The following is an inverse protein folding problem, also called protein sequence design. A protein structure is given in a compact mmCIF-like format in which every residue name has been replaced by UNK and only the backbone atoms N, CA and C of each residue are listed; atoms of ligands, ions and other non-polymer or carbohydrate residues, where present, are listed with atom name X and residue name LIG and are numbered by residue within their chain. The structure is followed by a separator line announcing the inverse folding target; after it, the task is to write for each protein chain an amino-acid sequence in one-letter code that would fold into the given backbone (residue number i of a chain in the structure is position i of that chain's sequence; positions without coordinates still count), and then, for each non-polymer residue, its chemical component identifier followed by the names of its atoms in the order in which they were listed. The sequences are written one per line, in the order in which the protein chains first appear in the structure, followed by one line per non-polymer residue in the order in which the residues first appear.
data_IF_181550641815
#
_entry.id   IF_181550641815
#
_cell.length_a   1.000
_cell.length_b   1.000
_cell.length_c   1.000
_cell.angle_alpha   90.00
_cell.angle_beta   90.00
_cell.angle_gamma   90.00
#
_symmetry.space_group_name_H-M   'P 1'
#
loop_
_entity.id
_entity.type
_entity.pdbx_description
1 polymer ?
#
# COMPACT_ATOMS: atom_id res chain seq x y z
N UNK A 1 -55.81 6.99 -6.31
CA UNK A 1 -55.23 7.62 -6.03
C UNK A 1 -54.54 7.64 -4.68
N UNK A 2 -53.01 7.50 -4.70
CA UNK A 2 -51.93 7.00 -3.41
C UNK A 2 -50.91 7.23 -4.38
N UNK A 3 -49.98 8.59 -4.03
CA UNK A 3 -48.83 8.68 -4.33
C UNK A 3 -48.01 7.90 -3.37
N UNK A 4 -46.91 7.28 -4.24
CA UNK A 4 -46.15 6.76 -3.17
C UNK A 4 -44.40 7.52 -3.57
N UNK A 5 -44.57 8.21 -2.66
CA UNK A 5 -43.16 8.25 -2.39
C UNK A 5 -42.00 8.02 -2.00
N UNK A 6 -41.54 7.35 -3.03
CA UNK A 6 -40.13 6.48 -2.52
C UNK A 6 -39.48 7.59 -2.44
N UNK A 7 -38.78 7.47 -1.22
CA UNK A 7 -37.51 8.77 -0.70
C UNK A 7 -36.22 7.52 -1.20
N UNK A 8 -35.77 7.94 -2.58
CA UNK A 8 -34.59 7.56 -2.57
C UNK A 8 -33.48 8.42 -1.59
N UNK A 9 -33.36 7.72 -0.39
CA UNK A 9 -31.94 7.77 0.49
C UNK A 9 -30.79 6.93 -0.23
N UNK A 10 -29.96 7.88 -1.12
CA UNK A 10 -28.72 7.52 -1.38
C UNK A 10 -27.99 7.99 0.12
N UNK A 11 -27.69 7.09 0.94
CA UNK A 11 -26.97 7.10 2.41
C UNK A 11 -25.58 7.56 1.78
N UNK A 12 -25.30 8.62 2.04
CA UNK A 12 -23.69 9.08 1.52
C UNK A 12 -23.35 8.48 3.06
N UNK A 13 -22.56 7.45 2.89
CA UNK A 13 -21.90 7.21 3.86
C UNK A 13 -20.36 8.13 3.69
N UNK A 14 -20.39 9.02 4.96
CA UNK A 14 -19.66 9.92 5.28
C UNK A 14 -18.08 9.13 5.69
N UNK A 15 -17.10 8.93 5.08
CA UNK A 15 -15.68 8.46 5.87
C UNK A 15 -15.32 9.36 6.25
N UNK A 16 -15.22 8.81 8.02
CA UNK A 16 -15.26 9.63 8.90
C UNK A 16 -13.74 10.04 9.20
N UNK A 17 -12.91 10.62 8.08
CA UNK A 17 -11.79 10.92 8.42
C UNK A 17 -12.07 12.38 7.42
N UNK A 18 -12.18 13.20 8.46
CA UNK A 18 -11.90 14.96 7.79
C UNK A 18 -10.28 14.89 8.23
N UNK A 19 -9.83 14.78 7.01
CA UNK A 19 -8.52 15.04 6.57
C UNK A 19 -8.34 15.64 5.51
N UNK A 20 -7.14 16.97 5.69
CA UNK A 20 -7.14 17.94 4.51
C UNK A 20 -6.55 16.28 3.40
N UNK A 21 -7.00 16.81 1.83
CA UNK A 21 -7.28 15.90 0.75
C UNK A 21 -5.71 16.46 0.59
N UNK A 22 -5.10 15.59 0.09
CA UNK A 22 -3.56 15.69 -1.43
C UNK A 22 -4.08 15.29 -2.17
N UNK A 23 -3.72 15.47 -3.34
CA UNK A 23 -3.85 14.99 -4.80
C UNK A 23 -2.94 15.08 -5.56
N UNK A 24 -2.91 15.03 -6.69
CA UNK A 24 -2.11 14.73 -8.01
C UNK A 24 -0.79 14.63 -7.55
N UNK A 25 0.26 15.26 -8.89
CA UNK A 25 2.35 15.01 -8.19
C UNK A 25 2.55 15.13 -6.79
N UNK A 26 2.05 15.98 -5.72
CA UNK A 26 2.23 15.81 -4.80
C UNK A 26 1.93 14.75 -3.31
N UNK A 27 1.09 14.27 -3.97
CA UNK A 27 0.33 13.29 -3.60
C UNK A 27 1.29 11.68 -3.78
N UNK A 28 1.58 11.55 -4.89
CA UNK A 28 1.94 10.68 -5.66
C UNK A 28 3.83 10.93 -5.02
N UNK A 29 4.56 12.16 -5.14
CA UNK A 29 5.99 11.91 -4.44
C UNK A 29 5.72 11.65 -3.13
N UNK A 30 4.86 12.08 -2.17
CA UNK A 30 4.55 11.54 -0.99
C UNK A 30 4.32 9.66 -0.78
N UNK A 31 3.34 9.37 -1.23
CA UNK A 31 3.21 7.90 -0.97
C UNK A 31 4.52 7.36 -1.66
N UNK A 32 5.17 7.78 -2.41
CA UNK A 32 6.04 7.13 -2.95
C UNK A 32 7.53 6.68 -1.69
N UNK A 33 7.67 8.33 -1.34
CA UNK A 33 8.16 8.25 -0.09
C UNK A 33 7.96 6.97 0.96
N UNK A 34 6.69 7.23 1.20
CA UNK A 34 6.04 6.27 2.46
C UNK A 34 6.74 5.06 2.22
N UNK A 35 6.33 4.58 0.77
CA UNK A 35 6.27 3.32 0.47
C UNK A 35 7.99 2.39 0.83
N UNK A 36 8.19 3.94 0.24
CA UNK A 36 10.04 3.39 0.36
C UNK A 36 10.85 3.26 1.76
N UNK A 37 10.22 4.21 2.66
CA UNK A 37 10.28 4.77 4.26
C UNK A 37 9.85 3.32 4.88
N UNK A 38 8.72 2.79 5.20
CA UNK A 38 7.99 1.78 5.84
C UNK A 38 8.48 0.48 5.03
N UNK A 39 9.05 0.30 3.78
CA UNK A 39 9.35 -0.90 3.19
C UNK A 39 8.85 -2.45 3.01
N UNK A 40 8.32 -2.44 3.97
CA UNK A 40 7.42 -4.09 4.36
C UNK A 40 6.27 -3.75 4.08
N UNK A 41 5.79 -4.39 2.96
CA UNK A 41 4.18 -4.23 2.91
C UNK A 41 3.55 -5.81 2.74
N UNK A 42 2.10 -5.66 3.59
CA UNK A 42 1.57 -6.83 3.41
C UNK A 42 0.79 -7.31 2.03
N UNK A 43 1.38 -7.92 1.15
CA UNK A 43 0.76 -7.82 0.17
C UNK A 43 -0.34 -9.37 0.15
N UNK A 44 -1.10 -8.69 -0.57
CA UNK A 44 -2.44 -9.73 -0.78
C UNK A 44 -3.04 -9.87 -1.87
N UNK A 45 -2.86 -11.49 -2.36
CA UNK A 45 -3.39 -12.21 -3.47
C UNK A 45 -4.53 -12.65 -3.33
N UNK A 46 -5.12 -12.99 -4.25
CA UNK A 46 -6.32 -13.81 -4.02
C UNK A 46 -6.01 -16.00 -4.58
N UNK A 47 -6.56 -16.47 -3.65
CA UNK A 47 -6.00 -17.90 -3.93
C UNK A 47 -6.92 -18.70 -4.95
N UNK A 48 -6.52 -20.16 -4.95
CA UNK A 48 -6.92 -20.77 -5.86
C UNK A 48 -9.02 -20.82 -5.33
N UNK A 49 -9.16 -21.00 -4.40
CA UNK A 49 -10.07 -20.66 -3.48
C UNK A 49 -10.92 -19.86 -3.78
N UNK A 50 -10.32 -18.31 -4.18
CA UNK A 50 -10.69 -17.00 -4.46
C UNK A 50 -10.46 -16.33 -2.39
N UNK A 51 -10.29 -16.58 -1.92
CA UNK A 51 -10.10 -16.26 -0.66
C UNK A 51 -8.57 -15.48 -0.75
N UNK A 52 -8.52 -14.22 0.04
CA UNK A 52 -7.37 -13.22 0.54
C UNK A 52 -6.32 -13.72 0.73
N UNK A 53 -4.95 -14.03 0.88
CA UNK A 53 -4.07 -14.57 1.37
C UNK A 53 -3.07 -12.87 1.50
N UNK A 54 -2.28 -12.91 2.57
CA UNK A 54 -0.84 -12.18 2.29
C UNK A 54 -0.36 -12.58 3.42
N UNK A 55 0.53 -11.98 3.08
CA UNK A 55 2.12 -12.16 3.43
C UNK A 55 3.49 -11.17 3.56
N UNK A 56 4.34 -10.83 3.92
CA UNK A 56 5.08 -9.87 4.21
C UNK A 56 6.08 -9.80 3.04
N UNK A 57 6.36 -8.82 2.15
CA UNK A 57 7.33 -8.50 1.17
C UNK A 57 7.63 -7.14 1.04
N UNK A 58 9.30 -7.23 0.83
CA UNK A 58 10.03 -6.06 0.39
C UNK A 58 10.44 -5.70 -0.23
N UNK A 59 10.07 -3.63 -0.21
CA UNK A 59 9.83 -3.20 -1.80
C UNK A 59 11.04 -2.75 -1.60
N UNK A 60 11.53 -2.53 -3.01
CA UNK A 60 12.87 -2.48 -3.68
C UNK A 60 13.08 -1.44 -4.16
N UNK A 61 11.97 -1.04 -4.92
CA UNK A 61 11.73 0.26 -5.57
C UNK A 61 10.44 0.79 -5.65
N UNK A 62 10.14 1.74 -5.91
CA UNK A 62 9.03 2.43 -7.08
C UNK A 62 9.72 3.76 -8.08
N UNK A 63 9.65 3.51 -8.91
CA UNK A 63 10.04 3.63 -10.27
C UNK A 63 9.66 4.70 -10.53
N UNK A 64 10.03 5.92 -11.50
CA UNK A 64 9.69 6.66 -12.08
C UNK A 64 8.30 7.18 -12.24
N UNK A 65 7.74 5.66 -13.10
CA UNK A 65 6.37 5.00 -13.33
C UNK A 65 5.21 4.98 -12.17
N UNK A 66 6.27 4.59 -11.04
CA UNK A 66 4.97 4.58 -9.81
C UNK A 66 5.04 3.27 -9.51
N UNK A 67 5.61 2.66 -10.55
CA UNK A 67 5.39 0.48 -10.44
C UNK A 67 6.18 0.58 -9.14
N UNK A 68 5.66 -0.05 -8.50
CA UNK A 68 6.21 -1.12 -7.30
C UNK A 68 6.70 -2.25 -7.14
N UNK A 69 8.11 -2.50 -6.88
CA UNK A 69 8.78 -3.79 -7.56
C UNK A 69 9.27 -4.61 -6.31
N UNK A 70 9.00 -6.06 -6.28
CA UNK A 70 9.74 -7.02 -5.33
C UNK A 70 10.75 -8.22 -6.35
N UNK A 71 11.27 -8.81 -5.06
CA UNK A 71 12.00 -9.82 -5.60
C UNK A 71 11.03 -11.13 -5.38
N UNK A 72 11.00 -12.24 -5.85
CA UNK A 72 9.76 -13.62 -5.64
C UNK A 72 10.58 -14.25 -6.85
N UNK A 73 10.49 -15.99 -6.07
CA UNK A 73 10.70 -16.93 -6.83
C UNK A 73 9.57 -17.44 -8.01
N UNK A 74 9.90 -17.39 -9.25
CA UNK A 74 8.83 -18.03 -10.29
C UNK A 74 7.49 -19.00 -10.15
N UNK A 75 8.24 -20.39 -9.31
CA UNK A 75 7.01 -21.13 -8.79
C UNK A 75 6.34 -20.87 -7.58
N UNK A 76 6.91 -19.47 -6.58
CA UNK A 76 6.08 -19.26 -5.54
C UNK A 76 4.86 -19.53 -5.94
N UNK A 77 4.22 -19.92 -4.38
CA UNK A 77 2.67 -19.73 -4.73
C UNK A 77 1.77 -18.54 -4.38
N UNK A 78 2.87 -17.38 -4.26
CA UNK A 78 1.78 -15.92 -4.70
C UNK A 78 1.60 -15.75 -6.19
N UNK A 79 3.21 -15.92 -6.89
CA UNK A 79 3.25 -15.89 -8.24
C UNK A 79 2.01 -16.79 -9.45
N UNK A 80 1.84 -18.05 -9.02
CA UNK A 80 0.45 -18.74 -9.54
C UNK A 80 -0.66 -17.92 -9.12
N UNK A 81 -0.67 -17.22 -7.79
CA UNK A 81 -1.99 -16.48 -7.56
C UNK A 81 -1.95 -15.65 -8.51
N UNK A 82 -1.29 -14.67 -8.39
CA UNK A 82 -0.84 -13.25 -9.76
C UNK A 82 -1.20 -13.54 -10.67
N UNK A 83 -0.85 -14.75 -11.46
CA UNK A 83 -1.06 -15.54 -12.66
C UNK A 83 -2.37 -15.56 -13.07
N UNK A 84 -3.27 -15.73 -12.11
CA UNK A 84 -5.03 -16.07 -12.20
C UNK A 84 -5.02 -15.38 -11.93
N UNK A 85 -5.14 -14.04 -11.17
CA UNK A 85 -5.59 -12.98 -11.02
C UNK A 85 -4.64 -11.77 -10.31
N UNK A 86 -4.59 -10.94 -11.57
CA UNK A 86 -3.35 -10.05 -11.54
C UNK A 86 -3.75 -8.83 -10.86
N UNK A 87 -5.26 -8.62 -9.96
CA UNK A 87 -5.47 -7.78 -9.03
C UNK A 87 -5.26 -8.30 -7.90
N UNK A 88 -3.66 -7.31 -6.63
CA UNK A 88 -3.49 -6.98 -5.86
C UNK A 88 -3.69 -6.34 -4.99
N UNK A 89 -3.26 -6.31 -3.24
CA UNK A 89 -3.31 -5.32 -2.77
C UNK A 89 -2.20 -5.65 -1.63
N UNK A 90 -1.82 -3.92 -1.55
CA UNK A 90 -0.83 -3.64 -0.84
C UNK A 90 -0.78 -2.88 0.45
N UNK A 91 -0.67 -3.51 1.54
CA UNK A 91 -0.61 -2.50 2.98
C UNK A 91 0.59 -2.27 3.42
N UNK A 92 0.82 -1.01 3.81
CA UNK A 92 2.07 -0.30 4.83
C UNK A 92 1.71 0.27 6.07
N UNK A 93 2.14 -0.05 6.84
CA UNK A 93 2.04 -0.17 8.38
C UNK A 93 3.26 0.47 9.31
N UNK A 94 3.53 1.96 8.96
CA UNK A 94 4.53 2.39 10.34
C UNK A 94 3.29 2.54 11.78
N UNK A 95 3.09 1.98 12.19
CA UNK A 95 2.51 1.88 13.85
C UNK A 95 3.04 2.88 14.65
N UNK A 96 4.24 3.20 14.62
CA UNK A 96 5.05 4.25 15.25
C UNK A 96 4.70 5.27 14.86
N UNK A 97 5.26 5.65 13.75
CA UNK A 97 5.03 7.40 13.03
C UNK A 97 3.44 7.35 12.86
N UNK A 98 2.37 6.42 12.84
CA UNK A 98 0.77 6.24 12.17
C UNK A 98 1.15 6.05 10.96
N UNK A 99 1.43 6.03 10.31
CA UNK A 99 1.52 6.03 8.95
C UNK A 99 1.39 5.00 8.13
N UNK A 100 0.10 5.04 7.26
CA UNK A 100 -0.36 4.10 6.94
C UNK A 100 -0.33 4.49 5.02
N UNK A 101 0.00 3.51 4.56
CA UNK A 101 -0.27 3.32 3.03
C UNK A 101 -1.14 2.03 2.42
N UNK A 102 -2.06 2.23 1.55
CA UNK A 102 -3.26 1.40 0.70
C UNK A 102 -2.82 1.57 -0.49
N UNK A 103 -2.27 0.34 -1.25
CA UNK A 103 -2.21 0.31 -3.00
C UNK A 103 -3.25 -0.79 -3.39
N UNK A 104 -4.10 -0.81 -4.42
CA UNK A 104 -5.09 -1.56 -5.24
C UNK A 104 -3.95 -1.43 -6.30
N UNK A 105 -3.72 -2.47 -7.03
CA UNK A 105 -2.89 -2.79 -8.43
C UNK A 105 -3.21 -4.03 -8.76
N UNK A 106 -2.46 -3.90 -10.16
CA UNK A 106 -2.24 -5.59 -11.19
C UNK A 106 -0.56 -5.96 -11.11
N UNK A 107 -0.61 -7.49 -10.34
CA UNK A 107 0.88 -7.66 -10.58
C UNK A 107 1.00 -8.08 -11.86
N UNK A 108 2.19 -8.27 -12.25
CA UNK A 108 3.05 -9.23 -13.44
C UNK A 108 4.67 -9.56 -12.68
N UNK A 109 5.00 -10.67 -13.26
CA UNK A 109 6.02 -11.64 -13.22
C UNK A 109 7.01 -10.89 -14.13
N UNK A 110 8.34 -10.43 -13.67
CA UNK A 110 9.54 -9.84 -14.81
C UNK A 110 10.57 -10.70 -14.73
N UNK A 111 11.19 -11.03 -15.49
CA UNK A 111 12.44 -11.29 -16.03
C UNK A 111 13.77 -10.40 -16.61
N UNK A 112 13.60 -9.59 -15.63
CA UNK A 112 14.77 -8.23 -16.09
C UNK A 112 16.02 -8.06 -15.79
N UNK A 113 16.93 -8.85 -16.48
CA UNK A 113 18.41 -9.19 -15.29
C UNK A 113 19.29 -7.98 -15.31
N UNK A 114 19.15 -6.73 -15.85
CA UNK A 114 19.68 -5.83 -15.44
C UNK A 114 19.31 -4.78 -14.64
N UNK A 115 17.79 -4.56 -14.13
CA UNK A 115 17.50 -4.37 -13.21
C UNK A 115 17.12 -5.24 -11.83
N UNK A 116 17.31 -6.63 -12.17
CA UNK A 116 17.73 -7.24 -10.79
C UNK A 116 19.06 -7.32 -10.14
N UNK A 117 19.98 -7.23 -11.04
CA UNK A 117 21.18 -6.69 -10.99
C UNK A 117 21.08 -4.97 -10.06
N UNK A 118 20.72 -4.43 -10.47
CA UNK A 118 20.67 -2.91 -10.17
C UNK A 118 20.06 -2.76 -8.86
N UNK A 119 18.76 -3.92 -8.37
CA UNK A 119 18.21 -4.07 -7.28
C UNK A 119 18.35 -4.80 -6.14
N UNK A 120 18.87 -5.73 -6.38
CA UNK A 120 19.56 -6.95 -5.16
C UNK A 120 20.69 -5.85 -4.74
N UNK A 121 20.40 -6.30 -2.85
CA UNK A 121 21.33 -6.09 -2.20
C UNK A 121 21.59 -7.29 -1.08
N UNK A 122 22.58 -7.56 -0.51
CA UNK A 122 23.22 -8.74 0.59
C UNK A 122 22.01 -8.69 1.69
N UNK A 123 21.00 -8.21 1.50
CA UNK A 123 20.15 -8.71 2.55
C UNK A 123 19.24 -9.35 1.79
N UNK A 124 19.06 -9.82 0.78
CA UNK A 124 18.07 -10.58 -0.18
C UNK A 124 18.85 -12.15 0.29
N UNK A 125 20.05 -12.42 0.95
CA UNK A 125 20.39 -13.21 0.71
C UNK A 125 19.73 -14.14 1.82
N UNK A 126 19.25 -13.82 2.86
CA UNK A 126 18.52 -14.88 3.55
C UNK A 126 17.44 -15.57 2.88
N UNK A 127 16.79 -15.25 1.62
CA UNK A 127 16.00 -15.26 0.93
C UNK A 127 16.34 -15.97 -0.43
N UNK A 128 17.30 -15.66 -1.05
CA UNK A 128 18.32 -16.41 -1.89
C UNK A 128 19.62 -16.60 -1.68
N UNK A 129 19.44 -17.70 -1.53
CA UNK A 129 21.27 -18.28 -1.21
C UNK A 129 21.98 -18.39 -1.90
N UNK A 130 22.25 -18.90 -3.32
CA UNK A 130 22.43 -18.41 -4.71
C UNK A 130 22.77 -16.95 -4.94
N UNK A 131 21.86 -16.15 -4.45
CA UNK A 131 22.05 -14.80 -4.70
C UNK A 131 21.12 -14.70 -5.89
N UNK A 132 21.71 -13.81 -6.94
CA UNK A 132 20.83 -13.45 -8.15
C UNK A 132 21.24 -14.72 -9.27
N UNK A 133 21.84 -15.58 -8.47
CA UNK A 133 21.78 -17.32 -9.86
C UNK A 133 20.46 -18.09 -9.25
N UNK A 134 20.03 -17.50 -8.05
CA UNK A 134 18.96 -18.90 -7.35
C UNK A 134 17.85 -19.21 -8.91
N UNK A 135 17.79 -20.13 -8.99
CA UNK A 135 16.89 -20.64 -9.65
C UNK A 135 15.56 -20.11 -9.53
N UNK A 136 15.17 -19.70 -10.44
CA UNK A 136 13.23 -19.01 -10.64
C UNK A 136 13.54 -17.79 -9.81
N UNK A 137 14.82 -17.02 -10.02
CA UNK A 137 15.17 -15.78 -9.28
C UNK A 137 14.16 -14.72 -10.05
N UNK A 138 13.13 -13.86 -9.50
CA UNK A 138 12.23 -12.95 -10.97
C UNK A 138 12.13 -11.54 -9.78
N UNK A 139 11.61 -11.10 -10.42
CA UNK A 139 10.79 -9.54 -9.80
C UNK A 139 9.52 -9.29 -10.27
N UNK A 140 8.36 -9.29 -9.04
CA UNK A 140 7.42 -9.29 -9.30
C UNK A 140 6.64 -7.45 -9.16
N UNK A 141 6.51 -6.77 -10.38
CA UNK A 141 5.72 -5.82 -10.46
C UNK A 141 4.50 -5.71 -9.95
N UNK A 142 4.25 -4.53 -9.51
CA UNK A 142 3.18 -3.90 -9.38
C UNK A 142 2.58 -2.02 -9.81
N UNK A 143 1.53 -2.35 -10.77
CA UNK A 143 1.41 -1.27 -11.21
C UNK A 143 0.29 -0.73 -10.36
N UNK A 144 0.10 0.52 -10.01
CA UNK A 144 -0.59 0.72 -9.05
C UNK A 144 -2.22 1.07 -9.69
N UNK A 145 -3.64 0.79 -9.57
CA UNK A 145 -4.44 1.58 -10.60
C UNK A 145 -5.27 2.10 -9.15
N UNK A 146 -5.00 2.10 -7.98
CA UNK A 146 -5.45 3.60 -7.10
C UNK A 146 -4.56 3.70 -5.66
N UNK A 147 -4.26 4.30 -5.11
CA UNK A 147 -3.20 4.62 -3.97
C UNK A 147 -4.16 5.52 -3.05
N UNK A 148 -3.94 5.37 -1.44
CA UNK A 148 -4.35 6.33 -0.80
C UNK A 148 -3.03 6.24 0.14
N UNK A 149 -3.28 7.37 1.36
CA UNK A 149 -2.00 7.19 2.68
C UNK A 149 -2.56 8.04 3.64
N UNK A 150 -2.47 7.77 4.90
CA UNK A 150 -2.49 8.62 5.73
C UNK A 150 -1.45 8.42 6.71
N UNK A 151 -1.14 10.02 7.59
CA UNK A 151 -0.64 10.74 7.93
C UNK A 151 -0.61 11.33 8.76
N UNK A 152 0.49 11.59 10.44
CA UNK A 152 -0.20 12.44 11.17
C UNK A 152 0.38 14.21 10.65
N UNK A 153 -0.38 14.96 9.98
CA UNK A 153 -0.25 16.29 10.12
C UNK A 153 0.82 17.15 10.41
N UNK A 154 1.06 16.36 11.89
CA UNK A 154 2.04 17.95 12.94
C UNK A 154 2.94 16.17 13.44
N UNK A 155 4.04 16.46 13.82
CA UNK A 155 5.14 15.19 14.32
C UNK A 155 4.50 14.81 15.38
N UNK A 156 4.72 13.50 15.88
CA UNK A 156 4.22 13.14 17.18
C UNK A 156 4.21 13.40 18.18
N UNK A 157 4.53 14.55 18.91
CA UNK A 157 4.06 15.39 19.87
C UNK A 157 2.67 16.19 19.82
N UNK A 158 2.53 16.85 18.57
CA UNK A 158 1.20 17.69 17.99
C UNK A 158 0.54 16.22 17.88
N UNK A 159 0.60 15.02 17.60
CA UNK A 159 -0.42 14.55 17.84
C UNK A 159 -0.76 14.11 18.91
N UNK A 160 0.03 13.58 19.76
CA UNK A 160 -0.07 13.11 20.83
C UNK A 160 -0.68 14.16 21.57
N UNK A 161 -0.91 15.27 22.00
CA UNK A 161 -1.49 16.77 22.95
C UNK A 161 -2.42 16.81 22.11
N UNK A 162 -2.95 16.49 20.67
CA UNK A 162 -3.96 16.77 19.91
C UNK A 162 -5.08 15.49 20.60
N UNK A 163 -4.70 14.41 20.71
CA UNK A 163 -5.16 13.06 21.53
C UNK A 163 -5.68 13.22 22.70
N UNK A 164 -4.92 14.24 23.09
CA UNK A 164 -4.63 13.95 24.55
C UNK A 164 -5.65 15.29 24.96
N UNK A 165 -5.86 16.19 24.22
CA UNK A 165 -7.00 17.39 24.12
C UNK A 165 -8.28 17.07 23.69
N UNK A 166 -8.29 16.15 23.00
CA UNK A 166 -9.69 15.36 22.35
C UNK A 166 -10.37 14.58 23.48
N UNK A 167 -9.56 13.93 24.18
CA UNK A 167 -9.86 13.22 25.28
C UNK A 167 -10.65 13.95 26.83
N UNK A 168 -10.09 15.26 26.61
CA UNK A 168 -10.38 16.13 27.75
C UNK A 168 -11.90 16.64 26.99
N UNK A 169 -11.80 17.14 25.97
CA UNK A 169 -12.78 18.29 25.25
C UNK A 169 -14.06 17.57 24.74
N UNK A 170 -13.89 16.04 24.82
CA UNK A 170 -15.00 15.24 23.91
C UNK A 170 -15.34 15.74 22.84
N UNK A 171 -14.34 16.48 21.84
CA UNK A 171 -14.28 16.98 20.61
C UNK A 171 -13.77 15.67 19.68
N UNK A 172 -13.98 15.62 18.58
CA UNK A 172 -13.25 14.87 17.34
C UNK A 172 -11.95 15.34 17.39
N UNK A 173 -10.98 14.92 17.29
CA UNK A 173 -9.58 16.06 16.35
C UNK A 173 -9.88 15.97 15.58
N UNK A 174 -10.77 17.24 14.89
CA UNK A 174 -10.22 17.92 13.91
C UNK A 174 -8.60 18.18 13.37
N UNK A 175 -8.55 17.59 11.65
CA UNK A 175 -7.10 18.33 11.51
C UNK A 175 -5.88 17.31 11.89
N UNK A 176 -6.25 16.29 12.04
CA UNK A 176 -4.47 15.17 12.95
C UNK A 176 -3.92 14.65 12.13
N UNK A 177 -5.15 14.23 10.82
CA UNK A 177 -3.94 13.47 9.63
C UNK A 177 -4.30 14.06 8.02
N UNK A 178 -3.43 13.37 7.37
CA UNK A 178 -3.65 14.31 5.97
C UNK A 178 -3.95 12.62 5.69
N UNK A 179 -4.56 12.97 4.36
CA UNK A 179 -5.15 12.06 3.39
C UNK A 179 -4.57 12.46 1.73
N UNK A 180 -4.06 11.48 1.67
CA UNK A 180 -3.35 11.56 0.15
C UNK A 180 -4.58 10.33 -0.85
N UNK A 181 -4.87 10.81 -2.08
CA UNK A 181 -5.56 9.72 -2.98
C UNK A 181 -4.42 9.95 -4.26
N UNK A 182 -4.49 9.35 -4.91
CA UNK A 182 -3.78 9.12 -6.52
C UNK A 182 -5.31 7.53 -7.22
#
# INVERSE_FOLDING_TARGET
MSDSNAHDETEQVKDDVTAAEVTGEEARARLKELVEEIDIAAFTTRDARGELVSRPMSTREVDEAGDIWFFTLDDSKKVHETERHHEVGLAYLDTSGHRYVSVAGRAEVVHDRARMERLYSPSLDIWFEDGLETPGIALLRVTPVSSEYWEPRHGKLATAAGMLKALVTHDTPDDTMVHGRI
#
